data_IF_649138597490
#
_entry.id   IF_649138597490
#
_cell.length_a   1.000
_cell.length_b   1.000
_cell.length_c   1.000
_cell.angle_alpha   90.00
_cell.angle_beta   90.00
_cell.angle_gamma   90.00
#
_symmetry.space_group_name_H-M   'P 1'
#
loop_
_entity.id
_entity.type
_entity.pdbx_description
1 polymer ?
#
# COMPACT_ATOMS: atom_id res chain seq x y z
N UNK A 1 11.96 -1.14 10.24
CA UNK A 1 12.95 -0.59 8.91
C UNK A 1 11.98 -0.77 7.64
N UNK A 2 10.92 -0.09 7.65
CA UNK A 2 10.62 -0.22 6.64
C UNK A 2 11.05 -0.05 4.43
N UNK A 3 12.25 0.97 4.72
CA UNK A 3 13.11 0.23 3.49
C UNK A 3 13.80 -0.68 3.55
N UNK A 4 13.47 -2.30 4.68
CA UNK A 4 13.95 -3.15 4.44
C UNK A 4 12.96 -3.89 4.03
N UNK A 5 12.15 -3.42 3.94
CA UNK A 5 10.40 -4.50 3.65
C UNK A 5 10.52 -4.24 2.05
N UNK A 6 10.68 -2.68 1.92
CA UNK A 6 10.94 -2.41 0.14
C UNK A 6 11.98 -3.39 -0.34
N UNK A 7 13.57 -3.75 0.17
CA UNK A 7 14.33 -4.59 -0.04
C UNK A 7 14.13 -6.01 -0.04
N UNK A 8 12.89 -6.42 1.08
CA UNK A 8 12.76 -7.90 1.23
C UNK A 8 11.57 -8.53 0.14
N UNK A 9 10.67 -6.99 -0.51
CA UNK A 9 9.80 -7.70 -1.78
C UNK A 9 10.12 -7.23 -2.83
N UNK A 10 11.43 -6.44 -3.25
CA UNK A 10 12.69 -6.77 -4.35
C UNK A 10 13.31 -8.00 -4.45
N UNK A 11 13.34 -8.72 -3.04
CA UNK A 11 14.21 -9.96 -3.03
C UNK A 11 13.54 -11.59 -3.31
N UNK A 12 12.18 -11.12 -2.69
CA UNK A 12 11.55 -12.62 -2.78
C UNK A 12 10.26 -12.21 -3.61
N UNK A 13 10.14 -11.63 -4.89
CA UNK A 13 9.12 -11.78 -5.33
C UNK A 13 9.27 -13.18 -6.13
N UNK A 14 10.48 -13.71 -6.59
CA UNK A 14 10.95 -15.04 -6.47
C UNK A 14 10.00 -16.55 -5.83
N UNK A 15 8.55 -15.72 -5.83
CA UNK A 15 7.63 -17.05 -5.82
C UNK A 15 8.30 -18.26 -7.03
N UNK A 16 8.94 -19.30 -6.14
CA UNK A 16 9.95 -19.85 -6.87
C UNK A 16 8.77 -21.15 -7.76
N UNK A 17 7.63 -20.90 -8.70
CA UNK A 17 7.55 -21.46 -9.65
C UNK A 17 7.80 -20.93 -11.36
N UNK A 18 8.78 -21.42 -11.62
CA UNK A 18 9.22 -20.78 -12.35
C UNK A 18 8.20 -20.33 -13.67
N UNK A 19 7.88 -19.01 -13.92
CA UNK A 19 7.14 -18.42 -15.29
C UNK A 19 7.22 -19.39 -16.58
N UNK A 20 6.46 -19.82 -17.49
CA UNK A 20 6.99 -20.27 -18.44
C UNK A 20 7.85 -19.31 -19.24
N UNK A 21 8.04 -17.86 -19.45
CA UNK A 21 9.12 -17.04 -19.78
C UNK A 21 10.10 -16.73 -19.00
N UNK A 22 10.29 -17.11 -17.77
CA UNK A 22 12.03 -16.87 -17.29
C UNK A 22 12.04 -15.58 -16.54
N UNK A 23 10.61 -14.90 -16.72
CA UNK A 23 11.02 -13.86 -15.74
C UNK A 23 10.54 -13.55 -14.36
N UNK A 24 11.54 -13.48 -13.26
CA UNK A 24 11.60 -14.09 -12.24
C UNK A 24 11.08 -13.09 -11.22
N UNK A 25 10.98 -11.86 -11.68
CA UNK A 25 10.49 -10.68 -10.44
C UNK A 25 9.39 -9.92 -11.42
N UNK A 26 8.05 -10.56 -10.82
CA UNK A 26 6.68 -10.22 -11.12
C UNK A 26 6.58 -8.25 -10.54
N UNK A 27 6.96 -8.15 -9.25
CA UNK A 27 7.25 -6.72 -8.40
C UNK A 27 8.25 -6.49 -8.48
N UNK A 28 8.20 -4.69 -8.65
CA UNK A 28 8.87 -4.12 -7.94
C UNK A 28 8.40 -3.15 -6.61
N UNK A 29 9.32 -3.16 -6.15
CA UNK A 29 8.66 -2.15 -4.76
C UNK A 29 9.74 -0.93 -4.43
N UNK A 30 8.59 0.80 -3.97
CA UNK A 30 9.94 1.61 -4.13
C UNK A 30 9.16 2.59 -2.94
N UNK A 31 10.06 2.53 -1.34
CA UNK A 31 9.81 3.34 -0.79
C UNK A 31 10.07 4.91 -1.06
N UNK A 32 8.42 5.55 -0.57
CA UNK A 32 8.27 6.64 -0.16
C UNK A 32 8.19 7.63 0.85
N UNK A 33 8.46 8.58 0.94
CA UNK A 33 8.07 9.49 2.20
C UNK A 33 7.33 11.02 1.70
N UNK A 34 7.14 11.74 2.98
CA UNK A 34 6.35 12.62 2.59
C UNK A 34 4.92 12.94 1.60
N UNK A 35 4.41 11.50 0.88
CA UNK A 35 3.53 11.67 -0.13
C UNK A 35 2.30 12.26 0.35
N UNK A 36 2.28 12.75 -0.85
CA UNK A 36 0.45 13.70 -1.03
C UNK A 36 -0.59 12.77 -0.68
N UNK A 37 -2.08 13.07 -0.48
CA UNK A 37 -3.06 12.20 -0.96
C UNK A 37 -3.19 12.34 -2.49
N UNK A 38 -3.45 13.27 -3.16
CA UNK A 38 -2.97 12.98 -4.59
C UNK A 38 -1.69 12.46 -5.28
N UNK A 39 -0.44 12.38 -4.97
CA UNK A 39 0.36 11.74 -5.59
C UNK A 39 -0.32 9.95 -5.10
N UNK A 40 -0.75 9.55 -4.01
CA UNK A 40 -1.42 8.48 -4.05
C UNK A 40 -1.99 8.14 -4.44
N UNK A 41 -3.17 8.86 -5.17
CA UNK A 41 -4.63 8.52 -6.38
C UNK A 41 -3.53 8.85 -7.39
N UNK A 42 -2.42 9.55 -7.98
CA UNK A 42 -1.87 9.35 -9.02
C UNK A 42 -0.98 7.53 -9.15
N UNK A 43 -1.04 7.29 -7.96
CA UNK A 43 -0.56 6.35 -8.20
C UNK A 43 -1.60 4.93 -8.52
N UNK A 44 -2.38 4.83 -7.82
CA UNK A 44 -3.68 4.01 -7.97
C UNK A 44 -4.53 4.36 -8.85
N UNK A 45 -4.11 5.60 -9.97
CA UNK A 45 -4.62 5.60 -10.89
C UNK A 45 -3.58 4.95 -12.05
N UNK A 46 -2.81 4.20 -11.63
CA UNK A 46 -1.96 3.81 -12.30
C UNK A 46 -1.67 2.15 -12.27
N UNK A 47 -2.79 1.66 -12.03
CA UNK A 47 -2.79 0.30 -10.91
C UNK A 47 -1.55 0.09 -9.83
N UNK A 48 -0.83 1.08 -9.77
CA UNK A 48 -0.09 0.62 -8.05
C UNK A 48 -0.36 0.64 -6.81
N UNK A 49 -0.67 -0.62 -6.41
CA UNK A 49 -1.55 -0.71 -4.88
C UNK A 49 0.29 0.22 -4.16
N UNK A 50 -0.38 0.58 -3.28
CA UNK A 50 0.80 0.99 -1.90
C UNK A 50 0.45 0.66 -0.79
N UNK A 51 1.39 0.49 -0.32
CA UNK A 51 1.37 -0.06 1.26
C UNK A 51 1.70 0.88 1.68
N UNK A 52 0.92 1.64 2.86
CA UNK A 52 1.18 2.75 4.07
C UNK A 52 1.33 2.02 5.23
N UNK A 53 2.17 3.20 6.18
CA UNK A 53 2.00 2.81 6.95
C UNK A 53 0.89 3.75 8.09
N UNK A 54 0.40 3.34 8.85
CA UNK A 54 -0.50 4.56 9.69
C UNK A 54 -0.42 3.66 10.97
N UNK A 55 -1.36 5.31 11.89
CA UNK A 55 -2.15 4.79 13.01
C UNK A 55 -3.09 4.35 13.43
N UNK A 56 -3.66 3.18 13.73
CA UNK A 56 -4.69 2.38 13.89
C UNK A 56 -5.93 2.36 15.28
N UNK A 57 -5.99 3.05 16.16
CA UNK A 57 -6.32 2.62 17.41
C UNK A 57 -7.88 3.06 17.44
N UNK A 58 -8.73 2.29 18.11
CA UNK A 58 -10.34 2.08 17.40
C UNK A 58 -10.99 3.30 17.46
N UNK A 59 -10.28 4.12 18.96
CA UNK A 59 -11.20 5.05 19.53
C UNK A 59 -10.76 6.64 19.32
N UNK A 60 -9.75 6.88 18.58
CA UNK A 60 -9.40 8.17 18.64
C UNK A 60 -9.87 8.98 17.77
N UNK A 61 -10.44 10.37 18.04
CA UNK A 61 -10.61 11.55 16.63
C UNK A 61 -9.52 11.81 16.24
N UNK A 62 -9.70 12.07 14.62
CA UNK A 62 -8.82 12.93 13.83
C UNK A 62 -7.94 13.57 14.52
N UNK A 63 -8.35 14.42 15.33
CA UNK A 63 -7.05 15.32 15.64
C UNK A 63 -6.12 14.53 16.69
N UNK A 64 -6.67 13.54 17.60
CA UNK A 64 -5.65 12.17 18.41
C UNK A 64 -4.75 11.79 17.29
N UNK A 65 -5.31 11.01 16.91
CA UNK A 65 -4.68 10.81 15.38
C UNK A 65 -3.31 11.31 15.46
N UNK A 66 -3.25 12.58 15.19
CA UNK A 66 -2.10 13.42 14.66
C UNK A 66 -0.72 13.23 15.90
N UNK A 67 -1.65 12.89 16.83
CA UNK A 67 -0.29 12.86 18.23
C UNK A 67 -0.15 11.31 18.41
N UNK A 68 -0.46 10.43 17.61
CA UNK A 68 -0.56 9.41 18.27
C UNK A 68 0.94 8.58 17.43
N UNK A 69 1.74 7.52 17.78
CA UNK A 69 2.43 7.03 17.56
C UNK A 69 3.02 5.41 18.25
N UNK A 70 2.04 4.74 18.75
CA UNK A 70 2.36 3.68 19.60
C UNK A 70 1.55 2.77 19.02
N UNK A 71 0.30 3.43 18.12
CA UNK A 71 -0.45 2.11 17.28
C UNK A 71 -0.15 1.68 15.83
N UNK A 72 0.95 1.90 15.87
CA UNK A 72 1.30 1.41 13.89
C UNK A 72 0.52 0.17 13.30
N UNK A 73 0.28 0.51 12.77
CA UNK A 73 -0.28 -0.44 11.34
C UNK A 73 -0.28 -0.37 10.13
N UNK A 74 -0.06 -1.45 9.41
CA UNK A 74 -0.11 -1.13 7.59
C UNK A 74 -1.38 -1.48 6.88
N UNK A 75 -1.52 -0.73 5.79
CA UNK A 75 -2.68 -1.06 5.19
C UNK A 75 -2.16 -1.01 3.86
N UNK A 76 -3.00 -1.56 2.66
CA UNK A 76 -2.98 -1.98 1.44
C UNK A 76 -3.62 -0.95 0.30
N UNK A 77 -3.45 0.25 -0.05
CA UNK A 77 -4.36 1.43 -0.75
C UNK A 77 -4.57 0.75 -2.14
N UNK A 78 -5.74 0.78 -2.58
CA UNK A 78 -6.30 -0.30 -3.80
C UNK A 78 -7.28 0.63 -4.53
N UNK A 79 -7.23 1.84 -4.19
CA UNK A 79 -8.36 2.96 -5.05
C UNK A 79 -8.93 3.48 -4.01
N UNK A 80 -9.74 4.91 -4.78
CA UNK A 80 -10.30 5.89 -3.91
C UNK A 80 -11.44 6.37 -4.61
N UNK A 81 -12.38 7.15 -4.00
CA UNK A 81 -13.30 7.93 -4.75
C UNK A 81 -12.99 9.64 -4.39
N UNK A 82 -14.38 10.30 -4.32
CA UNK A 82 -13.79 11.84 -3.80
C UNK A 82 -13.39 12.11 -2.80
N UNK A 83 -14.17 11.20 -1.67
CA UNK A 83 -13.55 11.53 -0.43
C UNK A 83 -12.86 10.95 0.74
N UNK A 84 -13.20 9.24 -0.09
CA UNK A 84 -12.06 8.42 0.74
C UNK A 84 -11.15 7.49 0.00
N UNK A 85 -9.87 6.87 0.55
CA UNK A 85 -9.03 6.00 0.48
C UNK A 85 -9.96 4.56 0.56
N UNK A 86 -10.05 3.65 -0.05
CA UNK A 86 -9.63 2.14 -0.18
C UNK A 86 -8.90 1.01 -0.29
N UNK A 87 -9.18 0.73 0.79
CA UNK A 87 -8.01 -0.42 2.00
C UNK A 87 -8.44 -1.99 1.57
N UNK A 88 -7.40 -2.33 1.38
CA UNK A 88 -7.47 -4.06 1.88
C UNK A 88 -6.53 -3.75 3.03
N UNK A 89 -6.98 -4.65 4.29
CA UNK A 89 -6.41 -4.62 5.27
C UNK A 89 -6.12 -5.96 5.99
N UNK A 90 -5.21 -6.51 6.17
CA UNK A 90 -5.05 -7.63 7.00
C UNK A 90 -5.47 -7.82 8.11
N UNK A 91 -6.13 -7.01 8.67
CA UNK A 91 -7.18 -7.08 9.84
C UNK A 91 -9.06 -7.06 10.04
N UNK A 92 -9.10 -7.14 8.58
CA UNK A 92 -10.10 -6.83 8.00
C UNK A 92 -10.78 -8.37 7.51
N UNK A 93 -10.33 -9.70 8.01
CA UNK A 93 -10.39 -10.72 7.09
C UNK A 93 -10.67 -10.80 5.69
N UNK A 94 -10.31 -9.88 4.91
CA UNK A 94 -10.31 -10.34 3.49
C UNK A 94 -11.64 -9.18 3.16
N UNK A 95 -12.17 -7.98 3.79
CA UNK A 95 -13.56 -7.00 3.53
C UNK A 95 -12.35 -5.84 2.79
N UNK A 96 -12.97 -5.32 1.85
CA UNK A 96 -12.40 -3.93 1.91
C UNK A 96 -12.60 -2.90 3.09
N UNK A 97 -12.05 -1.97 3.38
CA UNK A 97 -11.47 -1.25 4.18
C UNK A 97 -11.71 -0.03 4.06
N UNK A 98 -12.29 1.43 4.40
CA UNK A 98 -12.39 2.38 3.72
C UNK A 98 -12.13 3.94 4.90
N UNK A 99 -10.95 4.54 4.63
CA UNK A 99 -10.67 5.91 5.15
C UNK A 99 -11.08 6.90 4.75
N UNK A 100 -12.09 8.06 5.00
CA UNK A 100 -12.12 9.41 4.42
C UNK A 100 -10.66 10.01 4.39
N UNK A 101 -10.43 10.62 3.41
CA UNK A 101 -9.46 11.21 2.93
C UNK A 101 -8.57 12.39 4.26
N UNK A 102 -9.34 12.73 5.08
CA UNK A 102 -8.82 13.81 6.00
C UNK A 102 -9.02 12.96 7.46
N UNK A 103 -9.11 11.91 7.86
CA UNK A 103 -8.84 11.07 8.68
C UNK A 103 -7.47 10.55 8.17
N UNK A 104 -7.41 10.07 6.78
CA UNK A 104 -6.44 9.11 6.46
C UNK A 104 -5.31 9.96 6.56
N UNK A 105 -5.47 11.27 5.90
CA UNK A 105 -3.88 12.17 6.48
C UNK A 105 -3.74 12.55 7.72
N UNK A 106 -4.69 12.51 8.75
CA UNK A 106 -4.64 12.31 10.24
C UNK A 106 -3.63 10.74 10.59
N UNK A 107 -3.90 10.28 10.04
CA UNK A 107 -3.35 8.76 11.03
C UNK A 107 -1.89 8.50 9.75
N UNK A 108 -1.97 8.99 9.00
CA UNK A 108 -0.51 7.99 7.97
C UNK A 108 0.73 8.75 8.56
N UNK A 109 1.09 7.95 9.43
CA UNK A 109 2.14 9.02 9.90
C UNK A 109 2.90 7.27 10.74
N UNK A 110 3.65 7.02 11.23
CA UNK A 110 4.60 6.06 11.77
C UNK A 110 5.91 6.46 12.81
N UNK A 111 6.72 5.26 13.39
CA UNK A 111 7.59 5.34 13.56
C UNK A 111 8.65 4.39 13.39
N UNK A 112 9.93 4.26 12.88
CA UNK A 112 10.50 3.21 12.04
C UNK A 112 11.61 3.66 12.28
N UNK A 113 12.00 2.84 14.40
CA UNK A 113 13.49 2.95 14.58
C UNK A 113 13.26 4.39 15.62
N UNK A 114 14.12 5.50 15.01
CA UNK A 114 14.53 6.79 15.62
C UNK A 114 13.88 7.43 14.46
N UNK A 115 13.77 7.26 13.19
CA UNK A 115 13.38 8.34 12.24
C UNK A 115 11.78 8.30 12.24
N UNK A 116 11.21 8.93 11.65
CA UNK A 116 9.81 9.26 11.99
C UNK A 116 9.40 8.57 10.24
N UNK A 117 8.13 8.16 9.75
CA UNK A 117 8.14 7.58 8.59
C UNK A 117 6.49 8.51 8.55
N UNK A 118 7.05 9.85 7.93
CA UNK A 118 5.86 10.69 7.56
C UNK A 118 5.38 10.37 6.11
N UNK A 119 3.71 10.15 5.76
CA UNK A 119 3.17 10.02 4.86
C UNK A 119 4.13 8.92 3.93
N UNK A 120 4.01 7.77 4.66
CA UNK A 120 4.84 6.65 3.87
C UNK A 120 4.21 5.89 3.12
N UNK A 121 4.89 5.73 2.31
CA UNK A 121 4.23 4.30 1.66
C UNK A 121 5.05 3.99 0.73
N UNK A 122 5.07 2.17 -0.02
CA UNK A 122 5.52 1.53 -0.57
C UNK A 122 4.14 1.51 -1.94
N UNK A 123 5.31 1.63 -2.94
CA UNK A 123 4.55 1.96 -4.38
C UNK A 123 5.13 0.38 -4.83
N UNK A 124 4.00 -0.18 -5.20
CA UNK A 124 4.56 -1.72 -5.62
C UNK A 124 3.99 -1.38 -7.25
N UNK A 125 5.16 -1.71 -8.38
CA UNK A 125 4.51 -1.95 -9.61
C UNK A 125 4.82 -3.37 -9.61
N UNK A 126 3.41 -3.79 -10.59
CA UNK A 126 3.39 -5.07 -10.75
C UNK A 126 3.62 -5.30 -12.41
N UNK A 127 5.01 -5.69 -12.39
CA UNK A 127 5.19 -5.91 -13.79
C UNK A 127 4.52 -7.54 -14.32
N UNK A 128 3.59 -7.74 -14.54
CA UNK A 128 2.73 -8.83 -15.61
C UNK A 128 2.84 -8.78 -17.05
N UNK A 129 3.51 -9.44 -17.81
CA UNK A 129 3.30 -9.98 -19.16
C UNK A 129 1.64 -10.24 -19.35
N UNK A 130 0.95 -9.09 -19.53
CA UNK A 130 -0.45 -9.11 -18.89
C UNK A 130 -0.91 -9.80 -20.97
N UNK A 131 -0.83 -10.89 -21.20
CA UNK A 131 -1.56 -11.43 -22.44
C UNK A 131 -2.71 -11.02 -23.02
N UNK A 132 -3.07 -9.77 -23.11
CA UNK A 132 -4.64 -10.34 -23.43
C UNK A 132 -5.30 -10.80 -23.91
N UNK A 133 -4.96 -11.62 -24.85
CA UNK A 133 -5.19 -13.17 -25.79
C UNK A 133 -5.53 -14.59 -24.99
N UNK A 134 -5.11 -14.38 -23.35
CA UNK A 134 -5.63 -15.37 -22.44
C UNK A 134 -7.35 -14.96 -22.07
N UNK A 135 -8.18 -14.35 -22.82
CA UNK A 135 -9.35 -14.00 -22.50
C UNK A 135 -9.84 -15.60 -23.40
N UNK A 136 -10.21 -16.65 -22.38
CA UNK A 136 -11.07 -17.35 -22.94
C UNK A 136 -12.57 -17.26 -23.25
N UNK A 137 -12.72 -17.25 -24.58
CA UNK A 137 -14.53 -17.09 -24.77
C UNK A 137 -14.84 -18.56 -24.08
N UNK A 138 -16.11 -17.59 -23.10
CA UNK A 138 -16.98 -19.12 -22.30
C UNK A 138 -17.41 -19.43 -23.29
N UNK A 139 -18.06 -20.56 -24.40
CA UNK A 139 -18.67 -21.27 -24.69
C UNK A 139 -19.85 -21.45 -24.08
#
# INVERSE_FOLDING_TARGET
NYRKIAELLNTKSHYSDSTPDGNENRITAEPKFELTIDELCAYLDQGKPVICAIQAWAYLTVSEYRLEYDSGHYVIAVGYDADNIYFMDPSTSGNYAYIPKDEFAARWHDVDGEDLAEQFGIVITIEADYHQDVAYKIE
#
